data_IF_009133556344
#
_entry.id   IF_009133556344
#
_cell.length_a   1.000
_cell.length_b   1.000
_cell.length_c   1.000
_cell.angle_alpha   90.00
_cell.angle_beta   90.00
_cell.angle_gamma   90.00
#
_symmetry.space_group_name_H-M   'P 1'
#
loop_
_entity.id
_entity.type
_entity.pdbx_description
1 polymer ?
#
# COMPACT_ATOMS: atom_id res chain seq x y z
N UNK A 1 35.80 -11.91 -11.00
CA UNK A 1 34.83 -11.65 -9.55
C UNK A 1 36.54 -10.94 -8.80
N UNK A 2 35.98 -9.64 -8.52
CA UNK A 2 36.71 -8.95 -7.34
C UNK A 2 37.44 -9.75 -6.47
N UNK A 3 38.79 -10.27 -5.87
CA UNK A 3 38.98 -11.00 -4.92
C UNK A 3 39.72 -10.12 -3.96
N UNK A 4 39.85 -10.04 -2.52
CA UNK A 4 40.15 -9.58 -1.48
C UNK A 4 40.89 -10.41 -0.08
N UNK A 5 41.93 -9.51 0.44
CA UNK A 5 42.46 -9.97 1.67
C UNK A 5 43.19 -9.14 2.59
N UNK A 6 42.66 -9.33 3.61
CA UNK A 6 43.49 -8.62 5.16
C UNK A 6 45.01 -8.41 5.27
N UNK A 7 45.06 -7.12 5.16
CA UNK A 7 47.13 -7.05 5.67
C UNK A 7 46.68 -7.03 6.92
N UNK A 8 48.02 -6.95 7.71
CA UNK A 8 48.19 -6.96 8.81
C UNK A 8 48.16 -5.69 9.58
N UNK A 9 47.17 -4.66 8.88
CA UNK A 9 47.55 -3.61 9.69
C UNK A 9 45.82 -3.10 9.61
N UNK A 10 45.21 -4.38 9.28
CA UNK A 10 43.51 -4.10 9.88
C UNK A 10 43.16 -3.79 7.83
N UNK A 11 43.93 -3.16 7.33
CA UNK A 11 42.87 -3.13 5.76
C UNK A 11 42.88 -3.82 5.33
N UNK A 12 41.92 -3.70 3.79
CA UNK A 12 41.56 -5.15 2.85
C UNK A 12 42.56 -4.18 1.58
N UNK A 13 43.01 -5.35 0.97
CA UNK A 13 43.65 -5.11 -0.37
C UNK A 13 42.49 -5.86 -1.31
N UNK A 14 41.92 -4.92 -1.82
CA UNK A 14 41.05 -5.39 -3.32
C UNK A 14 41.89 -5.33 -4.71
N UNK A 15 41.10 -6.55 -5.45
CA UNK A 15 42.07 -6.64 -6.65
C UNK A 15 40.70 -7.09 -7.56
N UNK A 16 41.11 -6.75 -9.09
CA UNK A 16 39.92 -6.99 -9.94
C UNK A 16 40.82 -6.89 -11.11
N UNK A 17 39.93 -7.81 -11.88
CA UNK A 17 40.72 -8.00 -13.24
C UNK A 17 40.32 -7.68 -14.57
N UNK A 18 41.14 -6.93 -15.23
CA UNK A 18 40.30 -6.18 -16.44
C UNK A 18 40.32 -6.89 -17.64
N UNK A 19 40.99 -8.49 -17.73
CA UNK A 19 40.93 -9.20 -19.00
C UNK A 19 42.56 -9.79 -18.81
N UNK A 20 42.68 -10.26 -19.98
CA UNK A 20 44.30 -10.53 -20.51
C UNK A 20 44.62 -10.18 -21.75
N UNK A 21 44.77 -8.51 -22.04
CA UNK A 21 45.25 -7.98 -23.02
C UNK A 21 46.59 -8.54 -23.49
N UNK A 22 47.08 -9.59 -24.57
CA UNK A 22 48.51 -9.84 -24.64
C UNK A 22 49.25 -10.61 -24.12
N UNK A 23 47.72 -11.16 -23.31
CA UNK A 23 48.61 -12.68 -22.29
C UNK A 23 48.90 -12.38 -20.98
N UNK A 24 48.88 -10.87 -20.63
CA UNK A 24 49.60 -10.98 -19.46
C UNK A 24 47.97 -10.39 -18.65
N UNK A 25 48.05 -10.64 -17.03
CA UNK A 25 46.35 -10.47 -16.42
C UNK A 25 46.63 -8.67 -15.66
N UNK A 26 45.69 -8.02 -16.62
CA UNK A 26 45.58 -6.43 -16.06
C UNK A 26 44.82 -6.46 -14.85
N UNK A 27 45.54 -6.09 -13.64
CA UNK A 27 45.27 -6.32 -12.14
C UNK A 27 44.95 -4.90 -11.95
N UNK A 28 44.26 -4.79 -11.72
CA UNK A 28 43.77 -3.14 -11.22
C UNK A 28 43.33 -3.53 -9.28
N UNK A 29 43.99 -2.60 -8.38
CA UNK A 29 43.98 -3.07 -6.89
C UNK A 29 43.79 -1.46 -6.60
N UNK A 30 42.67 -1.42 -5.70
CA UNK A 30 42.66 -0.39 -4.00
C UNK A 30 42.93 -1.17 -3.19
N UNK A 31 42.40 -0.31 -2.24
CA UNK A 31 42.68 -0.54 -0.25
C UNK A 31 41.43 0.26 0.48
N UNK A 32 40.72 -0.38 1.14
CA UNK A 32 39.86 -0.28 2.10
C UNK A 32 40.40 -0.84 3.46
N UNK A 33 39.97 0.79 4.37
CA UNK A 33 40.46 0.67 5.39
C UNK A 33 38.76 1.17 6.76
N UNK A 34 38.42 -0.43 7.00
CA UNK A 34 37.64 0.04 7.84
C UNK A 34 37.60 0.83 9.03
N UNK A 35 36.55 1.50 9.00
CA UNK A 35 36.50 2.45 10.57
C UNK A 35 37.05 2.24 11.84
N UNK A 36 37.84 2.92 13.00
CA UNK A 36 38.01 2.35 13.76
C UNK A 36 37.00 1.88 15.05
N UNK A 37 36.98 0.63 15.77
CA UNK A 37 35.43 0.75 16.72
C UNK A 37 34.55 -0.61 15.98
N UNK A 38 35.04 -0.78 14.83
CA UNK A 38 33.93 -1.90 14.42
C UNK A 38 34.41 -3.75 14.66
N UNK A 39 33.22 -4.78 14.86
CA UNK A 39 33.74 -5.75 14.60
C UNK A 39 34.70 -6.37 13.73
N UNK A 40 35.21 -7.58 13.57
CA UNK A 40 35.28 -8.10 12.31
C UNK A 40 35.18 -8.22 11.29
N UNK A 41 33.64 -8.82 11.34
CA UNK A 41 32.85 -9.11 11.11
C UNK A 41 32.50 -8.49 10.14
N UNK A 42 32.04 -6.99 10.70
CA UNK A 42 31.25 -5.94 9.88
C UNK A 42 32.46 -5.37 9.31
N UNK A 43 34.01 -5.62 9.70
CA UNK A 43 34.51 -5.09 8.45
C UNK A 43 35.17 -5.82 7.46
N UNK A 44 34.74 -7.03 7.30
CA UNK A 44 34.85 -8.49 6.08
C UNK A 44 33.72 -8.13 5.34
N UNK A 45 32.47 -7.62 6.01
CA UNK A 45 31.24 -7.51 5.47
C UNK A 45 31.44 -6.48 4.19
N UNK A 46 31.83 -4.99 4.64
CA UNK A 46 32.25 -4.02 4.27
C UNK A 46 33.43 -3.65 3.06
N UNK A 47 34.50 -4.72 3.44
CA UNK A 47 35.48 -5.03 2.27
C UNK A 47 34.86 -5.79 0.98
N UNK A 48 33.68 -6.39 1.48
CA UNK A 48 33.56 -7.39 0.47
C UNK A 48 32.55 -6.23 -0.91
N UNK A 49 31.67 -5.65 0.19
CA UNK A 49 30.36 -4.92 -0.64
C UNK A 49 31.67 -3.59 -1.36
N UNK A 50 32.45 -3.14 -0.62
CA UNK A 50 33.32 -2.13 -1.15
C UNK A 50 34.00 -2.58 -2.27
N UNK A 51 34.23 -4.03 -1.87
CA UNK A 51 35.00 -5.10 -3.72
C UNK A 51 33.98 -5.39 -4.69
N UNK A 52 32.87 -5.32 -4.31
CA UNK A 52 31.98 -5.78 -5.52
C UNK A 52 31.39 -4.25 -5.94
N UNK A 53 31.55 -3.29 -5.56
CA UNK A 53 31.58 -2.19 -6.23
C UNK A 53 32.49 -1.66 -7.06
N UNK A 54 33.75 -1.72 -6.49
CA UNK A 54 34.60 -1.49 -6.96
C UNK A 54 34.87 -2.44 -8.22
N UNK A 55 34.92 -3.79 -8.67
CA UNK A 55 34.29 -4.61 -9.88
C UNK A 55 33.75 -3.54 -10.58
N UNK A 56 32.46 -3.53 -10.88
CA UNK A 56 31.37 -2.52 -11.29
C UNK A 56 32.05 -1.53 -12.02
N UNK A 57 32.75 -0.64 -11.29
CA UNK A 57 33.27 0.62 -11.40
C UNK A 57 34.28 0.55 -12.69
N UNK A 58 35.31 -0.96 -12.21
CA UNK A 58 36.31 -1.57 -13.53
C UNK A 58 35.69 -1.44 -14.41
N UNK A 59 35.02 -2.25 -14.19
CA UNK A 59 33.75 -2.86 -15.74
C UNK A 59 33.44 -1.96 -16.21
N UNK A 60 32.79 -0.99 -16.04
CA UNK A 60 32.46 -0.13 -16.21
C UNK A 60 32.96 0.98 -17.01
N UNK A 61 34.41 1.29 -17.02
CA UNK A 61 34.87 2.01 -17.39
C UNK A 61 35.20 3.08 -16.69
N UNK A 62 34.47 3.31 -15.75
CA UNK A 62 34.53 4.36 -14.47
C UNK A 62 35.84 4.48 -13.95
N UNK A 63 36.78 3.50 -14.21
CA UNK A 63 37.87 3.60 -13.28
C UNK A 63 39.22 3.96 -13.82
N UNK A 64 40.15 5.12 -14.25
CA UNK A 64 41.12 5.83 -14.56
C UNK A 64 42.34 5.10 -14.16
N UNK A 65 43.23 4.48 -14.20
CA UNK A 65 44.77 4.53 -13.50
C UNK A 65 45.30 5.43 -13.03
N UNK A 66 45.91 5.94 -12.40
CA UNK A 66 46.55 7.25 -11.94
C UNK A 66 46.46 8.55 -12.02
N UNK A 67 44.88 8.85 -12.38
CA UNK A 67 43.99 9.77 -11.21
C UNK A 67 43.47 9.61 -10.19
N UNK A 68 44.12 10.38 -8.94
CA UNK A 68 43.72 10.16 -7.91
C UNK A 68 42.24 10.55 -8.25
N UNK A 69 41.53 10.10 -8.37
CA UNK A 69 40.21 10.10 -7.94
C UNK A 69 39.69 9.57 -6.76
N UNK A 70 39.17 10.58 -5.89
CA UNK A 70 38.27 10.79 -4.96
C UNK A 70 37.46 9.86 -5.16
N UNK A 71 37.69 8.47 -5.00
CA UNK A 71 36.44 8.02 -4.79
C UNK A 71 36.23 8.36 -3.72
N UNK A 72 35.04 8.97 -3.28
CA UNK A 72 34.71 9.22 -1.96
C UNK A 72 34.53 7.59 -1.40
N UNK A 73 35.43 7.49 -0.13
CA UNK A 73 35.41 6.02 0.53
C UNK A 73 33.61 6.17 0.78
N UNK A 74 32.98 5.27 0.67
CA UNK A 74 31.24 5.16 1.16
C UNK A 74 31.98 4.74 2.09
N UNK A 75 32.33 5.19 3.39
CA UNK A 75 32.34 4.68 4.65
C UNK A 75 30.40 4.35 5.40
N UNK A 76 30.75 3.10 5.36
CA UNK A 76 28.80 2.54 5.20
C UNK A 76 28.64 2.63 6.49
N UNK A 77 29.60 3.30 7.34
CA UNK A 77 29.22 3.57 9.01
C UNK A 77 29.47 5.31 8.76
N UNK A 78 29.70 5.77 7.98
CA UNK A 78 29.27 7.18 7.84
C UNK A 78 28.40 7.80 7.06
N UNK A 79 27.11 7.10 6.93
CA UNK A 79 26.33 7.58 6.19
C UNK A 79 25.26 7.48 7.05
N UNK A 80 24.62 8.63 6.51
CA UNK A 80 23.57 9.61 7.52
C UNK A 80 22.37 9.16 7.17
N UNK A 81 21.09 9.17 7.71
CA UNK A 81 20.45 8.69 7.58
C UNK A 81 19.70 9.41 6.74
N UNK A 82 19.21 9.99 6.78
CA UNK A 82 19.13 11.05 5.41
C UNK A 82 19.55 10.88 4.16
N UNK A 83 20.66 10.59 3.83
CA UNK A 83 21.20 9.77 2.21
C UNK A 83 20.86 8.77 2.35
N UNK A 84 21.03 7.62 3.22
CA UNK A 84 20.84 6.36 3.13
C UNK A 84 19.52 5.70 2.47
N UNK A 85 18.09 6.65 2.86
CA UNK A 85 16.97 7.19 2.53
C UNK A 85 16.90 7.69 0.90
N UNK A 86 17.85 8.44 0.49
CA UNK A 86 17.68 9.21 -0.68
C UNK A 86 18.28 8.12 -1.46
N UNK A 87 19.54 7.74 -1.11
CA UNK A 87 20.53 7.18 -2.21
C UNK A 87 20.07 5.26 -2.18
N UNK A 88 19.40 5.24 -1.36
CA UNK A 88 19.45 3.47 -0.77
C UNK A 88 18.02 2.37 -0.90
N UNK A 89 17.31 3.35 -0.03
CA UNK A 89 15.91 3.23 0.57
C UNK A 89 15.06 3.05 -0.35
N UNK A 90 15.04 4.40 -0.87
CA UNK A 90 14.07 4.56 -2.03
C UNK A 90 13.99 3.70 -2.87
N UNK A 91 15.16 3.21 -4.08
CA UNK A 91 15.26 2.71 -5.23
C UNK A 91 14.38 0.98 -4.30
N UNK A 92 14.92 0.93 -3.63
CA UNK A 92 14.87 -1.00 -2.98
C UNK A 92 12.93 -0.62 -2.67
N UNK A 93 12.40 0.25 -2.33
CA UNK A 93 10.93 0.47 -2.20
C UNK A 93 10.40 0.26 -3.46
N UNK A 94 10.85 1.15 -4.18
CA UNK A 94 10.41 1.50 -5.50
C UNK A 94 10.40 -0.04 -6.00
N UNK A 95 10.85 -1.00 -6.27
CA UNK A 95 11.27 -2.35 -7.10
C UNK A 95 10.23 -3.53 -6.03
N UNK A 96 9.86 -3.03 -4.71
CA UNK A 96 9.37 -3.59 -3.87
C UNK A 96 8.18 -3.77 -3.66
N UNK A 97 7.32 -2.45 -3.75
CA UNK A 97 5.85 -1.84 -2.67
C UNK A 97 5.49 -1.11 -3.98
N UNK A 98 3.98 -1.36 -3.91
CA UNK A 98 3.14 -0.56 -4.53
C UNK A 98 3.50 0.47 -4.35
N UNK A 99 3.19 1.28 -5.82
CA UNK A 99 3.47 3.16 -6.06
C UNK A 99 2.80 3.81 -4.47
N UNK A 100 1.62 3.75 -4.39
CA UNK A 100 0.76 4.30 -3.30
C UNK A 100 1.71 3.89 -1.75
N UNK A 101 2.06 2.59 -1.35
CA UNK A 101 2.87 2.56 -0.60
C UNK A 101 4.12 3.27 -0.77
N UNK A 102 4.81 3.13 -1.56
CA UNK A 102 6.06 3.65 -1.66
C UNK A 102 5.69 5.38 -1.41
N UNK A 103 5.01 6.15 -2.44
CA UNK A 103 4.52 7.34 -2.29
C UNK A 103 3.80 7.33 -0.53
N UNK A 104 3.40 7.14 0.37
CA UNK A 104 2.80 6.90 1.32
C UNK A 104 4.58 6.69 2.05
N UNK A 105 5.38 5.88 2.38
CA UNK A 105 6.65 5.95 2.95
C UNK A 105 7.82 6.99 2.42
N UNK A 106 7.31 7.32 1.19
CA UNK A 106 8.59 8.79 1.23
C UNK A 106 8.05 10.09 1.59
N UNK A 107 6.53 10.27 2.04
CA UNK A 107 5.67 10.85 2.56
C UNK A 107 6.43 11.18 3.83
N UNK A 108 6.36 9.66 4.99
CA UNK A 108 6.85 9.70 5.81
C UNK A 108 8.17 10.23 5.85
N UNK A 109 8.95 9.54 5.71
CA UNK A 109 10.20 10.02 6.01
C UNK A 109 10.56 11.00 5.46
N UNK A 110 10.10 11.89 4.19
CA UNK A 110 10.48 13.57 4.39
C UNK A 110 9.29 14.12 5.27
N UNK A 111 8.73 14.19 5.73
CA UNK A 111 8.54 14.64 6.98
C UNK A 111 8.35 14.67 8.15
N UNK A 112 8.96 13.58 8.53
CA UNK A 112 8.70 13.15 9.92
C UNK A 112 10.22 12.20 10.24
N UNK A 113 10.88 11.65 9.40
CA UNK A 113 12.16 11.26 9.52
C UNK A 113 13.38 11.70 9.59
N UNK A 114 13.54 12.36 7.95
CA UNK A 114 14.95 13.21 7.62
C UNK A 114 14.73 14.46 8.37
N UNK A 115 13.54 15.28 8.44
CA UNK A 115 13.53 16.37 9.77
C UNK A 115 14.48 16.31 11.49
N UNK A 116 13.98 14.97 12.00
CA UNK A 116 14.18 14.17 13.15
C UNK A 116 15.52 13.41 13.22
N UNK A 117 15.91 12.77 12.46
CA UNK A 117 16.99 11.90 12.21
C UNK A 117 18.09 12.21 11.31
N UNK A 118 17.22 12.69 10.30
CA UNK A 118 18.45 12.84 8.88
C UNK A 118 20.00 12.79 9.03
N UNK A 119 20.60 13.71 10.14
CA UNK A 119 21.61 14.20 10.38
C UNK A 119 22.30 13.02 11.42
N UNK A 120 21.73 11.86 11.94
CA UNK A 120 22.34 11.18 12.57
C UNK A 120 22.80 10.08 11.67
N UNK A 121 24.00 9.26 12.08
CA UNK A 121 24.86 7.87 10.95
C UNK A 121 23.48 7.18 11.47
N UNK A 122 23.63 6.34 10.52
CA UNK A 122 22.72 5.12 10.23
C UNK A 122 22.75 3.93 11.39
N UNK A 123 24.28 3.80 11.56
CA UNK A 123 24.68 2.92 12.64
C UNK A 123 24.88 3.02 14.01
N UNK A 124 24.70 4.19 14.11
CA UNK A 124 24.14 5.07 15.52
C UNK A 124 22.64 4.91 15.58
N UNK A 125 21.58 4.34 14.79
CA UNK A 125 20.37 4.44 15.00
C UNK A 125 20.16 3.37 15.78
N UNK A 126 19.50 3.67 17.09
CA UNK A 126 19.08 2.69 18.20
C UNK A 126 17.33 2.62 18.36
N UNK A 127 16.81 1.74 18.81
CA UNK A 127 15.90 1.21 19.63
C UNK A 127 15.08 3.05 20.52
N UNK A 128 16.14 3.53 20.76
CA UNK A 128 15.53 5.08 21.87
C UNK A 128 15.06 5.94 20.47
N UNK A 129 15.79 5.88 19.60
CA UNK A 129 15.70 6.62 18.57
C UNK A 129 13.89 6.49 17.81
N UNK A 130 14.02 5.38 17.79
CA UNK A 130 12.62 4.53 17.86
C UNK A 130 11.71 4.98 18.78
N UNK A 131 11.68 4.62 20.11
CA UNK A 131 10.84 4.81 20.93
C UNK A 131 10.43 6.80 20.52
N UNK A 132 11.25 7.23 21.10
CA UNK A 132 11.71 8.90 21.00
C UNK A 132 10.45 9.46 19.92
N UNK A 133 10.44 9.15 18.29
CA UNK A 133 10.46 9.12 16.86
C UNK A 133 8.35 8.54 17.43
N UNK A 134 8.03 7.20 18.49
CA UNK A 134 7.03 7.10 18.38
C UNK A 134 6.15 7.97 19.48
N UNK A 135 6.89 8.43 20.75
CA UNK A 135 6.73 9.50 21.72
C UNK A 135 6.36 11.10 21.49
N UNK A 136 6.80 11.71 19.92
CA UNK A 136 7.23 12.85 19.09
C UNK A 136 5.61 12.78 18.72
N UNK A 137 5.39 11.97 17.99
CA UNK A 137 4.34 11.36 16.80
C UNK A 137 2.92 11.30 17.91
N UNK A 138 3.03 11.01 19.24
CA UNK A 138 1.89 10.47 20.03
C UNK A 138 1.93 11.88 20.84
N UNK A 139 2.90 13.11 21.12
CA UNK A 139 2.59 13.99 21.91
C UNK A 139 2.19 15.23 20.94
N UNK A 140 3.00 15.28 19.62
CA UNK A 140 3.05 16.54 19.13
C UNK A 140 1.83 16.57 18.11
N UNK A 141 0.51 15.70 17.91
CA UNK A 141 -0.25 15.90 16.90
C UNK A 141 0.25 16.03 15.15
N UNK A 142 -0.67 16.40 14.71
CA UNK A 142 -0.25 16.27 13.64
C UNK A 142 -0.18 17.68 12.72
N UNK A 143 1.23 17.61 12.91
CA UNK A 143 1.73 19.36 12.64
C UNK A 143 1.13 19.91 10.62
N UNK A 144 0.53 18.91 10.49
CA UNK A 144 0.22 19.14 9.02
C UNK A 144 -1.10 20.52 9.06
N UNK A 145 -1.59 20.88 10.13
CA UNK A 145 -2.34 21.91 10.44
C UNK A 145 -2.00 22.91 11.89
N UNK A 146 -1.58 23.69 11.67
CA UNK A 146 -1.17 24.34 13.17
C UNK A 146 -2.71 24.51 13.94
N UNK A 147 -3.74 24.86 13.52
CA UNK A 147 -4.95 24.83 14.12
C UNK A 147 -5.61 23.77 15.22
N UNK A 148 -4.90 22.75 14.18
CA UNK A 148 -5.58 20.90 14.87
C UNK A 148 -4.56 20.87 15.52
N UNK A 149 -4.50 20.75 16.93
CA UNK A 149 -3.44 19.87 17.82
C UNK A 149 -3.27 18.80 18.59
N UNK A 150 -4.79 18.14 17.98
CA UNK A 150 -5.00 16.70 18.57
C UNK A 150 -3.88 15.63 17.93
N UNK A 151 -3.47 15.18 18.79
CA UNK A 151 -1.96 13.88 18.83
C UNK A 151 -2.75 12.74 17.92
N UNK A 152 -1.66 12.02 17.43
CA UNK A 152 -2.42 11.01 15.65
C UNK A 152 -2.47 10.07 16.64
N UNK A 153 -3.38 9.50 16.33
CA UNK A 153 -3.88 7.95 17.16
C UNK A 153 -3.09 7.07 16.47
N UNK A 154 -3.39 6.07 18.03
CA UNK A 154 -2.36 5.05 18.38
C UNK A 154 -2.13 4.18 16.86
N UNK A 155 -2.62 3.99 15.91
CA UNK A 155 -3.02 3.22 14.88
C UNK A 155 -1.91 3.95 13.52
N UNK A 156 -2.01 5.30 13.40
CA UNK A 156 -1.40 6.15 12.39
C UNK A 156 0.08 6.43 13.04
N UNK A 157 0.68 6.25 14.51
CA UNK A 157 1.72 6.23 15.35
C UNK A 157 2.09 4.68 14.29
N UNK A 158 1.79 3.68 15.00
CA UNK A 158 2.34 2.48 14.45
C UNK A 158 2.66 2.60 12.92
N UNK A 159 1.94 2.74 12.25
CA UNK A 159 1.57 3.02 10.59
C UNK A 159 3.13 4.15 10.74
N UNK A 160 3.68 5.14 11.00
CA UNK A 160 4.03 5.94 10.46
C UNK A 160 5.97 5.01 11.14
N UNK A 161 5.88 4.50 12.68
CA UNK A 161 7.05 3.58 12.90
C UNK A 161 7.33 2.65 11.75
N UNK A 162 6.44 1.93 11.76
CA UNK A 162 6.66 1.08 11.01
C UNK A 162 7.72 1.61 9.59
N UNK A 163 7.31 2.29 8.73
CA UNK A 163 8.43 3.27 7.68
C UNK A 163 9.80 3.30 8.45
N UNK A 164 9.75 3.81 9.66
CA UNK A 164 11.44 3.96 10.17
C UNK A 164 11.84 2.72 10.51
N UNK A 165 10.69 1.70 11.05
CA UNK A 165 11.41 0.03 11.39
C UNK A 165 11.28 -0.45 9.81
N UNK A 166 11.46 -0.12 8.64
CA UNK A 166 11.52 -0.60 7.26
C UNK A 166 12.84 0.04 6.79
N UNK A 167 12.99 1.13 7.44
CA UNK A 167 14.31 1.78 6.60
C UNK A 167 15.57 0.82 7.62
N UNK A 168 15.59 1.18 8.61
CA UNK A 168 16.29 0.57 9.57
C UNK A 168 16.68 -1.36 9.15
N UNK A 169 15.52 -2.01 9.03
CA UNK A 169 15.78 -3.22 7.91
C UNK A 169 16.04 -3.09 7.38
N UNK A 170 16.26 -2.37 5.97
CA UNK A 170 16.88 -2.39 4.62
C UNK A 170 18.38 -2.06 4.53
N UNK A 171 18.63 -1.26 6.11
CA UNK A 171 19.96 -0.86 6.31
C UNK A 171 20.70 -1.85 6.77
N UNK A 172 19.79 -2.51 7.54
CA UNK A 172 20.71 -4.21 8.54
C UNK A 172 20.84 -5.27 7.18
N UNK A 173 19.62 -5.36 6.09
CA UNK A 173 20.19 -5.84 5.49
C UNK A 173 21.57 -5.81 3.82
N UNK A 174 22.02 -4.18 4.21
CA UNK A 174 21.93 -4.00 3.51
C UNK A 174 23.89 -3.87 4.27
N UNK A 175 23.68 -3.60 5.32
CA UNK A 175 25.22 -4.02 6.07
C UNK A 175 25.43 -2.28 6.76
N UNK A 176 24.86 -1.67 6.64
CA UNK A 176 24.48 -0.10 7.14
C UNK A 176 24.59 0.13 8.56
N UNK A 177 23.67 -0.95 9.15
CA UNK A 177 23.44 -1.48 10.73
C UNK A 177 24.13 -2.60 11.02
N UNK A 178 24.53 -2.48 12.59
CA UNK A 178 25.13 -3.44 12.80
C UNK A 178 24.05 -4.81 13.24
N UNK A 179 23.16 -4.18 14.14
CA UNK A 179 21.82 -4.86 14.62
C UNK A 179 20.74 -4.54 14.29
N UNK A 180 19.85 -5.58 14.07
CA UNK A 180 18.37 -5.48 13.66
C UNK A 180 17.58 -4.66 14.98
N UNK A 181 17.49 -3.67 15.12
CA UNK A 181 17.48 -3.21 16.08
C UNK A 181 16.40 -3.10 16.50
N UNK A 182 15.15 -3.87 15.72
CA UNK A 182 13.65 -4.20 15.97
C UNK A 182 13.21 -5.40 16.44
N UNK A 183 14.35 -6.50 16.53
CA UNK A 183 13.93 -7.67 16.85
C UNK A 183 13.93 -8.08 18.31
N UNK A 184 14.68 -7.38 18.95
CA UNK A 184 14.61 -7.20 20.57
C UNK A 184 14.32 -6.13 21.77
N UNK A 185 13.77 -5.21 21.19
CA UNK A 185 13.13 -4.26 21.90
C UNK A 185 11.91 -4.26 22.06
N UNK A 186 10.94 -4.11 23.32
CA UNK A 186 9.65 -3.74 23.10
C UNK A 186 9.59 -2.17 23.27
N UNK A 187 8.66 -1.82 21.99
CA UNK A 187 8.82 -0.55 21.66
C UNK A 187 7.07 -0.01 22.19
N UNK A 188 7.04 0.77 23.28
CA UNK A 188 5.64 0.95 23.98
C UNK A 188 5.07 1.87 22.73
N UNK A 189 3.98 1.33 22.54
CA UNK A 189 2.84 2.15 21.08
C UNK A 189 1.77 2.74 22.04
N UNK A 190 1.26 4.01 21.73
CA UNK A 190 0.11 4.02 22.23
C UNK A 190 -1.33 3.40 21.88
N UNK A 191 -2.31 3.33 22.95
CA UNK A 191 -2.84 2.69 22.88
C UNK A 191 -3.56 2.44 21.78
N UNK A 192 -4.59 0.83 20.58
CA UNK A 192 -4.57 1.21 18.93
C UNK A 192 -6.39 0.76 19.77
N UNK A 193 -7.27 1.76 19.69
CA UNK A 193 -8.77 1.62 20.00
C UNK A 193 -8.97 1.08 18.17
N UNK A 194 -9.41 0.01 18.15
CA UNK A 194 -9.86 -0.03 16.81
C UNK A 194 -11.81 0.65 16.85
N UNK A 195 -11.72 0.68 15.95
CA UNK A 195 -12.64 1.77 15.64
C UNK A 195 -13.85 1.06 14.84
N UNK A 196 -15.07 1.10 15.62
CA UNK A 196 -16.22 0.11 15.35
C UNK A 196 -16.59 0.32 13.78
N UNK A 197 -17.03 -1.11 13.20
CA UNK A 197 -17.33 -0.83 11.78
C UNK A 197 -18.74 0.02 11.71
N UNK A 198 -18.40 1.30 10.70
CA UNK A 198 -19.86 1.81 10.42
C UNK A 198 -20.37 0.87 9.06
N UNK A 199 -21.97 0.75 9.59
CA UNK A 199 -22.42 0.27 8.45
C UNK A 199 -23.94 0.23 8.34
N UNK A 200 -24.89 0.72 7.71
CA UNK A 200 -25.97 0.81 7.34
C UNK A 200 -26.71 -0.51 8.14
N UNK A 201 -27.78 -0.30 9.09
CA UNK A 201 -28.97 -0.89 8.92
C UNK A 201 -30.20 -1.51 7.79
N UNK A 202 -30.67 -2.31 8.74
CA UNK A 202 -31.74 -2.85 7.15
C UNK A 202 -32.46 -1.32 6.39
N UNK A 203 -33.37 -0.66 7.53
CA UNK A 203 -33.81 0.21 7.44
C UNK A 203 -33.01 1.33 6.53
N UNK A 204 -32.02 2.10 7.17
CA UNK A 204 -30.97 2.83 6.49
C UNK A 204 -30.89 2.22 5.14
N UNK A 205 -30.44 0.90 4.95
CA UNK A 205 -29.62 0.46 3.32
C UNK A 205 -31.32 0.62 2.73
N UNK A 206 -32.47 0.58 2.98
CA UNK A 206 -33.46 0.37 1.96
C UNK A 206 -34.15 1.88 1.64
N UNK A 207 -33.46 2.52 2.51
CA UNK A 207 -33.68 4.21 2.36
C UNK A 207 -32.73 4.88 1.15
N UNK A 208 -31.31 4.82 1.44
CA UNK A 208 -30.60 4.33 0.63
C UNK A 208 -30.67 4.01 -0.95
N UNK A 209 -31.09 2.84 -0.68
CA UNK A 209 -31.63 2.04 -2.27
C UNK A 209 -33.04 2.68 -2.82
N UNK A 210 -33.50 3.15 -2.05
CA UNK A 210 -35.11 3.55 -2.65
C UNK A 210 -34.76 4.95 -3.22
N UNK A 211 -33.47 6.00 -2.66
CA UNK A 211 -33.40 7.17 -2.84
C UNK A 211 -32.30 6.98 -4.09
N UNK A 212 -31.89 6.32 -4.23
CA UNK A 212 -30.93 5.63 -5.64
C UNK A 212 -32.03 5.84 -6.91
N UNK A 213 -33.62 5.54 -6.71
CA UNK A 213 -34.64 5.23 -7.83
C UNK A 213 -34.27 7.05 -8.17
N UNK A 214 -34.34 7.55 -7.94
CA UNK A 214 -33.87 8.81 -8.01
C UNK A 214 -32.77 9.72 -8.96
N UNK A 215 -31.93 8.76 -8.82
CA UNK A 215 -30.15 9.29 -9.46
C UNK A 215 -30.58 8.84 -10.98
N UNK A 216 -29.03 9.18 -11.69
CA UNK A 216 -28.99 8.94 -12.88
C UNK A 216 -28.70 7.51 -13.13
N UNK A 217 -28.65 7.14 -14.08
CA UNK A 217 -28.05 5.77 -14.60
C UNK A 217 -26.83 5.70 -13.93
N UNK A 218 -26.22 6.23 -14.18
CA UNK A 218 -24.66 6.20 -13.89
C UNK A 218 -24.18 6.17 -12.58
N UNK A 219 -25.26 7.21 -11.57
CA UNK A 219 -24.89 7.64 -10.29
C UNK A 219 -25.52 6.04 -9.71
N UNK A 220 -26.53 5.70 -10.30
CA UNK A 220 -27.47 4.53 -9.65
C UNK A 220 -26.79 3.13 -9.93
N UNK A 221 -25.70 2.77 -10.73
CA UNK A 221 -25.27 2.05 -11.11
C UNK A 221 -24.02 1.41 -10.70
N UNK A 222 -22.99 2.98 -10.20
CA UNK A 222 -22.22 3.12 -9.42
C UNK A 222 -22.28 2.70 -7.93
N UNK A 223 -23.00 3.30 -7.22
CA UNK A 223 -23.69 3.11 -5.74
C UNK A 223 -24.16 1.93 -5.53
N UNK A 224 -25.32 1.08 -6.28
CA UNK A 224 -25.43 0.06 -6.30
C UNK A 224 -24.15 -1.52 -6.61
N UNK A 225 -23.23 -1.13 -7.39
CA UNK A 225 -22.45 -1.85 -7.67
C UNK A 225 -21.42 -1.89 -6.01
N UNK A 226 -21.30 -0.87 -5.45
CA UNK A 226 -20.09 -0.75 -4.15
C UNK A 226 -21.57 -1.32 -2.83
N UNK A 227 -22.55 -0.85 -2.90
CA UNK A 227 -23.76 -1.65 -1.65
C UNK A 227 -24.10 -3.38 -2.24
N UNK A 228 -24.23 -3.47 -3.13
CA UNK A 228 -24.88 -4.74 -3.36
C UNK A 228 -23.50 -6.03 -3.62
N UNK A 229 -22.44 -5.40 -4.45
CA UNK A 229 -21.33 -6.47 -4.50
C UNK A 229 -20.42 -6.00 -3.61
N UNK A 230 -20.19 -4.89 -2.78
CA UNK A 230 -18.88 -4.75 -2.32
C UNK A 230 -17.59 -4.51 -2.84
N UNK A 231 -17.42 -3.96 -4.06
CA UNK A 231 -16.72 -3.41 -4.52
C UNK A 231 -15.35 -2.51 -4.09
N UNK A 232 -14.32 -2.85 -3.69
CA UNK A 232 -13.62 -1.22 -2.99
C UNK A 232 -13.82 -0.58 -4.35
N UNK A 233 -13.36 0.30 -3.35
CA UNK A 233 -13.91 2.10 -4.94
C UNK A 233 -12.43 1.94 -6.13
N UNK A 234 -11.44 1.70 -5.58
CA UNK A 234 -10.55 1.43 -7.09
C UNK A 234 -10.77 0.33 -8.16
N UNK A 235 -11.45 -0.96 -7.84
CA UNK A 235 -12.14 -1.80 -8.63
C UNK A 235 -13.36 -1.26 -9.37
N UNK A 236 -14.51 -0.92 -8.63
CA UNK A 236 -15.36 0.20 -9.34
C UNK A 236 -14.62 1.15 -10.07
N UNK A 237 -13.86 1.85 -9.62
CA UNK A 237 -13.51 2.66 -11.00
C UNK A 237 -13.05 2.07 -12.41
N UNK A 238 -11.95 0.82 -11.81
CA UNK A 238 -11.32 0.16 -12.85
C UNK A 238 -12.11 -0.82 -13.54
N UNK A 239 -13.64 -1.19 -13.35
CA UNK A 239 -14.12 -2.01 -13.99
C UNK A 239 -14.74 -1.74 -15.34
N UNK A 240 -14.13 -2.67 -16.41
CA UNK A 240 -14.56 -2.59 -17.77
C UNK A 240 -15.95 -3.46 -18.29
N UNK A 241 -16.39 -2.95 -19.04
CA UNK A 241 -17.87 -3.84 -20.00
C UNK A 241 -16.99 -5.19 -20.04
N UNK A 242 -15.83 -5.40 -20.82
CA UNK A 242 -15.09 -6.73 -20.85
C UNK A 242 -15.40 -7.96 -19.79
N UNK A 243 -15.07 -7.21 -18.46
CA UNK A 243 -15.41 -8.07 -17.13
C UNK A 243 -16.43 -8.51 -17.22
N UNK A 244 -17.90 -7.89 -17.54
CA UNK A 244 -18.86 -8.48 -17.03
C UNK A 244 -19.46 -9.33 -18.86
N UNK A 245 -20.06 -10.16 -17.65
CA UNK A 245 -20.97 -10.92 -18.52
C UNK A 245 -22.50 -11.11 -18.22
N UNK A 246 -23.26 -10.47 -18.98
CA UNK A 246 -24.50 -10.65 -18.36
C UNK A 246 -25.43 -11.96 -18.51
N UNK A 247 -24.72 -12.64 -19.67
CA UNK A 247 -26.01 -14.58 -19.39
C UNK A 247 -25.54 -14.83 -18.75
N UNK A 248 -24.14 -14.78 -17.90
CA UNK A 248 -24.29 -15.38 -16.60
C UNK A 248 -24.04 -14.76 -15.03
N UNK A 249 -24.79 -13.69 -15.23
CA UNK A 249 -24.67 -12.56 -14.33
C UNK A 249 -23.50 -12.52 -13.23
N UNK A 250 -22.32 -12.25 -13.84
CA UNK A 250 -21.11 -12.38 -13.01
C UNK A 250 -20.27 -11.07 -14.05
N UNK A 251 -19.54 -10.81 -12.96
CA UNK A 251 -18.63 -9.95 -13.12
C UNK A 251 -16.88 -10.28 -12.36
N UNK A 252 -15.85 -10.51 -13.45
CA UNK A 252 -14.25 -10.80 -13.74
C UNK A 252 -13.80 -9.47 -12.62
N UNK A 253 -13.17 -9.40 -11.80
CA UNK A 253 -12.43 -8.07 -10.78
C UNK A 253 -11.05 -8.63 -10.74
N UNK A 254 -10.59 -8.06 -11.54
CA UNK A 254 -9.10 -8.16 -12.01
C UNK A 254 -8.39 -7.32 -12.04
N UNK A 255 -8.85 -5.82 -11.64
CA UNK A 255 -8.00 -4.67 -11.67
C UNK A 255 -8.52 -3.74 -10.50
N UNK A 256 -7.44 -2.38 -10.85
CA UNK A 256 -7.97 -1.86 -9.67
C UNK A 256 -7.71 -0.27 -9.57
N UNK A 257 -8.07 0.81 -9.69
CA UNK A 257 -7.69 2.35 -10.34
C UNK A 257 -7.17 2.46 -9.15
N UNK A 258 -5.96 3.62 -9.17
CA UNK A 258 -4.89 4.25 -8.02
C UNK A 258 -4.36 5.47 -8.36
N UNK A 259 -4.26 6.67 -7.38
CA UNK A 259 -3.46 7.77 -8.01
C UNK A 259 -2.48 7.91 -6.96
N UNK A 260 -1.80 8.71 -7.26
CA UNK A 260 -0.40 9.18 -6.34
C UNK A 260 -0.12 10.87 -6.82
N UNK A 261 0.43 11.00 -5.97
CA UNK A 261 0.55 12.44 -5.79
C UNK A 261 1.49 12.96 -6.96
N UNK A 262 1.08 14.20 -7.65
CA UNK A 262 1.65 14.08 -9.44
C UNK A 262 1.72 13.32 -10.33
N UNK A 263 1.07 12.17 -10.29
CA UNK A 263 0.96 11.20 -11.44
C UNK A 263 -0.78 11.22 -12.05
N UNK A 264 -0.79 11.37 -12.96
CA UNK A 264 -2.06 10.78 -13.48
C UNK A 264 -2.20 9.24 -12.98
N UNK A 265 -3.95 9.19 -12.86
CA UNK A 265 -4.39 7.97 -12.28
C UNK A 265 -3.98 6.70 -13.27
N UNK A 266 -4.16 5.70 -12.78
CA UNK A 266 -3.77 4.51 -13.52
C UNK A 266 -4.20 3.53 -13.26
N UNK A 267 -4.31 2.22 -13.85
CA UNK A 267 -4.40 0.98 -13.24
C UNK A 267 -3.58 0.02 -12.86
N UNK A 268 -3.72 -0.53 -11.74
CA UNK A 268 -2.58 -1.56 -11.39
C UNK A 268 -3.57 -2.98 -11.15
N UNK A 269 -2.75 -4.17 -10.82
CA UNK A 269 -3.37 -5.95 -10.67
C UNK A 269 -3.64 -5.52 -9.33
N UNK A 270 -4.48 -6.96 -8.68
CA UNK A 270 -4.97 -6.51 -7.27
C UNK A 270 -3.84 -6.83 -6.59
N UNK A 271 -4.02 -6.64 -5.24
CA UNK A 271 -2.85 -6.94 -4.59
C UNK A 271 -2.54 -8.15 -3.85
N UNK A 272 -3.25 -8.66 -4.11
CA UNK A 272 -3.11 -10.76 -4.15
C UNK A 272 -3.82 -11.65 -4.90
N UNK A 273 -3.68 -12.34 -5.05
CA UNK A 273 -4.72 -13.47 -5.95
C UNK A 273 -5.82 -13.97 -5.80
N UNK A 274 -6.27 -14.08 -4.29
CA UNK A 274 -7.32 -13.75 -4.13
C UNK A 274 -8.30 -12.36 -3.91
N UNK A 275 -7.76 -11.74 -4.40
CA UNK A 275 -8.35 -10.45 -4.39
C UNK A 275 -9.01 -10.40 -5.85
N UNK A 276 -8.29 -11.41 -6.92
CA UNK A 276 -8.62 -11.79 -8.31
C UNK A 276 -9.92 -12.75 -8.01
N UNK A 277 -10.62 -12.20 -8.30
CA UNK A 277 -12.56 -13.18 -8.23
C UNK A 277 -13.68 -13.00 -9.61
N UNK A 278 -14.79 -13.47 -9.40
CA UNK A 278 -16.04 -13.27 -9.89
C UNK A 278 -16.89 -13.40 -8.58
N UNK A 279 -17.55 -11.83 -9.09
CA UNK A 279 -19.05 -11.86 -8.34
C UNK A 279 -19.79 -12.02 -8.70
N UNK A 280 -21.48 -12.16 -8.39
CA UNK A 280 -22.36 -12.23 -9.22
C UNK A 280 -23.19 -11.23 -9.01
N UNK A 281 -24.31 -11.23 -9.86
CA UNK A 281 -25.16 -10.20 -9.59
C UNK A 281 -26.84 -10.68 -10.41
N UNK A 282 -27.56 -9.61 -9.43
CA UNK A 282 -29.25 -10.31 -9.57
C UNK A 282 -29.80 -9.85 -11.41
N UNK A 283 -30.60 -9.72 -11.51
CA UNK A 283 -31.12 -9.85 -13.14
C UNK A 283 -31.25 -8.42 -12.75
N UNK A 284 -32.10 -7.79 -12.01
CA UNK A 284 -32.77 -6.47 -11.06
C UNK A 284 -31.23 -5.67 -11.37
N UNK A 285 -30.14 -5.92 -10.80
CA UNK A 285 -28.83 -4.94 -11.01
C UNK A 285 -28.32 -4.75 -12.49
N UNK A 286 -28.38 -6.15 -13.10
CA UNK A 286 -28.17 -6.24 -14.53
C UNK A 286 -28.93 -4.90 -15.15
N UNK A 287 -30.15 -4.57 -15.04
CA UNK A 287 -30.61 -3.97 -16.21
C UNK A 287 -30.43 -2.42 -15.53
N UNK A 288 -29.89 -2.11 -14.40
CA UNK A 288 -29.40 -0.73 -14.20
C UNK A 288 -28.47 -0.46 -14.97
N UNK A 289 -27.33 -1.85 -14.72
CA UNK A 289 -26.50 -2.00 -15.70
C UNK A 289 -26.53 -1.59 -17.31
N UNK A 290 -27.40 -1.95 -17.50
CA UNK A 290 -27.46 -2.13 -19.06
C UNK A 290 -28.49 -0.61 -19.62
N UNK A 291 -29.54 0.12 -18.77
CA UNK A 291 -29.83 1.42 -18.51
C UNK A 291 -28.31 2.32 -18.77
N UNK A 292 -27.53 2.18 -17.56
CA UNK A 292 -26.18 3.02 -17.57
C UNK A 292 -25.34 2.96 -19.01
N UNK A 293 -25.76 1.75 -19.66
CA UNK A 293 -24.82 1.22 -20.83
C UNK A 293 -25.37 2.41 -22.00
N UNK A 294 -26.62 1.97 -22.30
CA UNK A 294 -27.37 3.02 -23.06
C UNK A 294 -27.43 4.39 -22.95
N UNK A 295 -26.93 4.69 -21.56
CA UNK A 295 -26.92 6.44 -21.50
C UNK A 295 -25.63 6.47 -21.90
N UNK A 296 -24.69 5.80 -21.82
CA UNK A 296 -22.96 6.04 -22.07
C UNK A 296 -22.97 5.96 -23.75
N UNK A 297 -23.52 4.93 -24.16
CA UNK A 297 -23.82 5.44 -26.12
C UNK A 297 -24.07 6.33 -26.19
N UNK A 298 -25.00 7.23 -25.50
CA UNK A 298 -25.42 8.58 -26.06
C UNK A 298 -24.56 9.73 -25.58
N UNK A 299 -23.94 9.44 -24.51
CA UNK A 299 -23.11 10.34 -24.25
C UNK A 299 -22.02 10.00 -25.40
N UNK A 300 -21.14 9.01 -26.06
CA UNK A 300 -20.54 8.68 -26.84
C UNK A 300 -20.76 9.49 -28.13
N UNK A 301 -22.02 9.34 -28.44
CA UNK A 301 -22.65 10.04 -29.76
C UNK A 301 -22.34 11.63 -29.79
N UNK A 302 -23.10 11.99 -28.61
CA UNK A 302 -22.67 13.60 -28.32
C UNK A 302 -21.19 14.00 -28.04
N UNK A 303 -20.44 13.13 -27.75
CA UNK A 303 -18.92 13.54 -27.43
C UNK A 303 -18.15 13.31 -28.56
N UNK A 304 -18.79 12.66 -29.70
CA UNK A 304 -17.91 12.55 -31.31
C UNK A 304 -17.02 11.59 -31.01
N UNK A 305 -15.97 12.64 -31.77
CA UNK A 305 -14.69 12.78 -32.06
C UNK A 305 -14.03 13.08 -30.52
N UNK A 306 -14.44 13.38 -29.54
CA UNK A 306 -13.94 14.07 -28.35
C UNK A 306 -14.02 12.60 -27.35
N UNK A 307 -14.76 11.15 -27.81
CA UNK A 307 -14.71 9.57 -26.83
C UNK A 307 -13.66 9.63 -26.89
N UNK A 308 -12.84 9.07 -25.58
CA UNK A 308 -12.18 8.44 -25.70
C UNK A 308 -12.51 6.49 -25.60
N UNK A 309 -12.52 5.66 -26.46
CA UNK A 309 -12.81 4.31 -25.96
C UNK A 309 -11.67 3.84 -25.25
N UNK A 310 -12.24 3.74 -24.23
CA UNK A 310 -11.52 2.73 -22.94
C UNK A 310 -12.12 1.52 -22.38
N UNK A 311 -12.98 1.51 -22.81
CA UNK A 311 -14.29 0.44 -22.43
C UNK A 311 -14.56 0.18 -20.73
N UNK A 312 -13.90 1.48 -20.22
CA UNK A 312 -14.89 1.72 -18.28
C UNK A 312 -16.15 1.55 -18.74
N UNK A 313 -16.68 0.92 -17.19
CA UNK A 313 -17.90 1.16 -17.33
C UNK A 313 -18.07 2.48 -16.85
N UNK A 314 -17.67 2.77 -15.87
CA UNK A 314 -17.94 4.05 -15.25
C UNK A 314 -16.65 5.13 -15.97
N UNK A 315 -17.25 6.04 -16.41
CA UNK A 315 -16.83 7.12 -17.67
C UNK A 315 -17.22 8.57 -17.12
N UNK A 316 -16.18 9.70 -17.71
CA UNK A 316 -16.25 11.13 -17.58
C UNK A 316 -16.88 11.14 -18.91
N UNK A 317 -17.79 12.13 -19.63
CA UNK A 317 -18.54 13.07 -20.92
C UNK A 317 -17.68 12.61 -21.75
N UNK A 318 -16.52 12.00 -21.64
CA UNK A 318 -15.91 12.26 -23.03
C UNK A 318 -14.82 10.37 -23.09
N UNK A 319 -15.42 9.67 -22.27
CA UNK A 319 -14.95 7.96 -22.08
C UNK A 319 -13.89 7.93 -20.95
N UNK A 320 -13.00 8.94 -20.62
CA UNK A 320 -12.06 8.83 -20.10
C UNK A 320 -12.17 8.01 -18.31
N UNK A 321 -11.93 7.53 -17.82
CA UNK A 321 -12.11 6.34 -16.73
C UNK A 321 -12.36 8.09 -15.27
N UNK A 322 -13.64 7.41 -14.84
CA UNK A 322 -13.45 8.56 -14.10
C UNK A 322 -12.62 8.93 -12.84
N UNK A 323 -12.73 10.12 -12.27
CA UNK A 323 -11.45 10.51 -10.79
C UNK A 323 -11.85 9.30 -10.09
N UNK A 324 -11.08 8.83 -9.38
CA UNK A 324 -10.66 7.45 -7.82
C UNK A 324 -11.82 7.98 -6.83
N UNK A 325 -11.77 9.55 -6.91
CA UNK A 325 -11.99 10.40 -5.81
C UNK A 325 -13.64 10.36 -5.65
N UNK A 326 -14.12 10.40 -7.39
CA UNK A 326 -15.52 10.52 -7.51
C UNK A 326 -17.17 10.09 -6.79
N UNK A 327 -16.44 8.36 -6.61
CA UNK A 327 -17.41 7.97 -6.53
C UNK A 327 -17.75 7.96 -4.72
N UNK A 328 -16.36 8.76 -3.39
CA UNK A 328 -16.95 9.22 -2.61
C UNK A 328 -17.46 10.05 -2.52
N UNK A 329 -17.11 11.08 -3.53
CA UNK A 329 -18.06 12.42 -3.47
C UNK A 329 -19.26 12.10 -3.82
N UNK A 330 -19.52 11.32 -4.92
CA UNK A 330 -20.86 11.35 -5.17
C UNK A 330 -21.76 10.63 -3.99
N UNK A 331 -21.08 9.41 -2.95
CA UNK A 331 -21.59 8.85 -1.74
C UNK A 331 -22.26 9.59 -0.89
N UNK A 332 -21.39 10.65 -0.40
CA UNK A 332 -21.67 11.59 0.75
C UNK A 332 -22.34 12.82 -0.16
N UNK A 333 -22.53 13.17 -1.04
CA UNK A 333 -23.55 14.11 -1.53
C UNK A 333 -25.05 13.24 -1.59
N UNK A 334 -24.90 11.80 -1.68
CA UNK A 334 -25.73 11.65 -2.16
C UNK A 334 -26.50 10.73 -0.18
N UNK A 335 -25.99 10.94 0.43
CA UNK A 335 -26.19 10.21 1.77
C UNK A 335 -26.57 11.60 2.52
N UNK A 336 -26.04 12.86 2.31
CA UNK A 336 -26.91 13.97 2.55
C UNK A 336 -27.95 14.02 2.39
N UNK A 337 -28.04 13.94 0.84
CA UNK A 337 -29.95 14.41 0.01
C UNK A 337 -31.17 13.07 0.61
N UNK A 338 -30.05 11.93 1.29
CA UNK A 338 -30.99 10.83 2.04
C UNK A 338 -31.37 10.90 3.29
N UNK A 339 -30.91 11.94 3.97
CA UNK A 339 -30.95 11.83 5.22
C UNK A 339 -30.15 10.92 5.81
N UNK A 340 -29.17 10.09 5.36
CA UNK A 340 -28.30 9.43 5.85
C UNK A 340 -27.34 9.84 6.71
N UNK A 341 -26.57 8.86 7.82
CA UNK A 341 -25.65 9.11 8.53
C UNK A 341 -24.38 8.87 7.66
N UNK A 342 -23.41 10.11 7.31
CA UNK A 342 -22.56 9.98 6.57
C UNK A 342 -21.81 8.29 7.12
N UNK A 343 -21.40 7.65 5.97
CA UNK A 343 -21.25 6.14 5.77
C UNK A 343 -19.64 6.23 5.32
N UNK A 344 -18.93 7.03 4.24
CA UNK A 344 -17.86 6.87 3.09
C UNK A 344 -18.02 5.89 2.44
N UNK A 345 -17.86 5.62 1.20
CA UNK A 345 -17.86 4.54 0.01
C UNK A 345 -17.60 3.56 0.98
N UNK A 346 -16.44 3.50 1.39
CA UNK A 346 -16.42 1.76 2.14
C UNK A 346 -17.13 1.67 3.06
N UNK A 347 -18.11 2.48 3.84
CA UNK A 347 -18.95 1.65 4.68
C UNK A 347 -20.51 1.03 3.63
N UNK A 348 -20.32 1.37 2.36
CA UNK A 348 -21.68 0.07 1.63
C UNK A 348 -21.08 -0.88 1.64
N UNK A 349 -19.46 -1.43 0.99
CA UNK A 349 -18.91 -2.56 1.33
C UNK A 349 -19.15 -3.13 2.59
N UNK A 350 -19.24 -2.40 3.71
CA UNK A 350 -19.18 -3.24 5.37
C UNK A 350 -20.84 -3.37 5.28
N UNK A 351 -21.71 -2.77 4.91
CA UNK A 351 -23.05 -2.67 4.98
C UNK A 351 -23.22 -4.36 4.06
N UNK A 352 -22.92 -4.39 2.58
CA UNK A 352 -22.91 -5.48 2.13
C UNK A 352 -22.91 -6.75 2.75
N UNK A 353 -21.57 -6.91 3.09
CA UNK A 353 -21.38 -7.91 4.14
C UNK A 353 -21.67 -8.50 5.56
N UNK A 354 -22.19 -7.60 6.26
CA UNK A 354 -23.04 -7.11 6.96
C UNK A 354 -24.21 -7.62 7.06
N UNK A 355 -25.11 -7.36 5.96
CA UNK A 355 -26.55 -7.80 5.42
C UNK A 355 -26.28 -8.87 5.37
N UNK A 356 -24.82 -9.33 4.45
CA UNK A 356 -24.97 -10.85 3.63
C UNK A 356 -25.01 -12.00 4.72
N UNK A 357 -24.23 -11.37 6.26
CA UNK A 357 -24.11 -12.43 7.45
C UNK A 357 -25.26 -12.36 8.37
N UNK A 358 -26.09 -11.07 8.22
CA UNK A 358 -27.18 -10.99 8.87
C UNK A 358 -29.16 -12.45 8.04
N UNK A 359 -28.13 -11.99 6.41
CA UNK A 359 -29.16 -12.84 6.13
C UNK A 359 -29.17 -14.49 5.71
N UNK A 360 -27.63 -14.50 6.86
CA UNK A 360 -27.53 -16.29 7.06
C UNK A 360 -26.43 -16.77 5.95
N UNK A 361 -25.79 -15.89 4.95
CA UNK A 361 -24.26 -15.98 4.29
C UNK A 361 -23.28 -16.74 5.02
N UNK A 362 -22.73 -17.79 4.85
CA UNK A 362 -21.62 -17.94 5.74
C UNK A 362 -20.72 -17.15 5.74
N UNK A 363 -19.59 -17.19 6.35
CA UNK A 363 -18.58 -16.40 6.86
C UNK A 363 -17.25 -16.46 5.27
N UNK A 364 -16.95 -17.88 5.31
CA UNK A 364 -16.75 -18.23 3.67
C UNK A 364 -16.70 -17.19 2.35
N UNK A 365 -17.97 -17.50 2.28
CA UNK A 365 -18.51 -17.30 1.21
C UNK A 365 -18.85 -15.97 1.55
N UNK A 366 -18.99 -14.40 2.51
CA UNK A 366 -18.44 -13.42 2.34
C UNK A 366 -17.20 -12.97 1.80
N UNK A 367 -15.70 -13.94 2.60
CA UNK A 367 -14.74 -13.76 2.24
C UNK A 367 -14.60 -13.72 0.80
N UNK A 368 -14.88 -14.88 0.40
CA UNK A 368 -14.93 -14.91 -1.52
C UNK A 368 -14.90 -14.19 -2.02
N UNK A 369 -16.47 -13.64 -1.91
CA UNK A 369 -17.00 -12.45 -2.67
C UNK A 369 -16.08 -11.31 -2.26
N UNK A 370 -15.47 -10.82 -1.18
CA UNK A 370 -14.60 -9.76 -1.07
C UNK A 370 -13.30 -9.84 -1.27
N UNK A 371 -12.62 -11.01 -1.48
CA UNK A 371 -11.85 -11.68 -1.88
C UNK A 371 -10.75 -10.72 -0.81
N UNK A 372 -11.09 -11.20 0.60
CA UNK A 372 -10.33 -11.28 1.42
C UNK A 372 -9.44 -12.71 1.59
N UNK A 373 -7.88 -12.52 1.75
CA UNK A 373 -7.19 -12.93 1.60
C UNK A 373 -6.86 -13.42 3.40
N UNK A 374 -7.27 -12.39 4.41
CA UNK A 374 -7.36 -13.54 6.25
C UNK A 374 -9.08 -13.58 6.03
N UNK A 375 -9.12 -14.74 6.70
CA UNK A 375 -10.72 -14.23 7.49
C UNK A 375 -11.14 -13.08 8.97
N UNK A 376 -9.95 -12.99 8.96
CA UNK A 376 -10.15 -12.08 10.56
C UNK A 376 -10.54 -10.58 9.91
N UNK A 377 -10.55 -10.09 8.75
CA UNK A 377 -11.18 -8.98 7.90
C UNK A 377 -12.64 -9.33 7.98
N UNK A 378 -13.04 -10.47 7.46
CA UNK A 378 -14.14 -10.47 7.77
C UNK A 378 -14.89 -11.08 8.62
N UNK A 379 -14.73 -11.47 9.71
CA UNK A 379 -15.04 -11.32 11.11
C UNK A 379 -15.33 -10.16 11.86
N UNK A 380 -15.00 -9.27 11.55
CA UNK A 380 -15.49 -8.18 11.98
C UNK A 380 -16.91 -7.83 11.57
N UNK A 381 -17.40 -8.38 10.88
CA UNK A 381 -18.51 -8.26 10.84
C UNK A 381 -19.68 -9.27 11.67
N UNK A 382 -19.27 -10.02 11.96
CA UNK A 382 -20.02 -10.94 13.29
C UNK A 382 -20.39 -10.56 14.37
N UNK A 383 -19.52 -9.02 14.74
CA UNK A 383 -19.21 -8.25 15.87
C UNK A 383 -20.75 -7.56 16.28
N UNK A 384 -21.19 -7.17 14.54
CA UNK A 384 -22.10 -6.45 14.52
C UNK A 384 -23.44 -6.86 15.06
N UNK A 385 -23.64 -8.29 15.32
CA UNK A 385 -25.20 -8.64 15.33
C UNK A 385 -25.13 -10.00 16.32
N UNK A 386 -25.86 -9.79 17.42
CA UNK A 386 -26.20 -10.35 18.77
C UNK A 386 -27.10 -10.91 17.79
N UNK A 387 -28.40 -10.47 16.99
CA UNK A 387 -29.52 -11.31 16.18
C UNK A 387 -29.40 -12.38 15.62
N UNK A 388 -27.78 -12.46 15.07
CA UNK A 388 -27.46 -14.08 14.30
C UNK A 388 -27.08 -14.80 15.93
N UNK A 389 -26.77 -14.43 16.91
CA UNK A 389 -26.83 -15.55 18.21
C UNK A 389 -28.29 -15.84 18.28
N UNK A 390 -29.18 -15.03 18.82
CA UNK A 390 -30.40 -15.50 18.92
C UNK A 390 -31.23 -16.40 17.91
N UNK A 391 -30.98 -16.53 16.26
CA UNK A 391 -31.52 -17.10 15.45
C UNK A 391 -30.78 -18.02 15.64
N UNK A 392 -29.15 -18.69 15.92
CA UNK A 392 -29.13 -20.03 16.23
C UNK A 392 -29.48 -20.69 17.18
N UNK A 393 -29.71 -19.76 18.44
CA UNK A 393 -30.41 -20.71 19.42
C UNK A 393 -31.97 -21.04 19.48
N UNK A 394 -32.61 -19.92 18.42
CA UNK A 394 -34.18 -20.20 17.85
C UNK A 394 -33.75 -21.03 17.37
N UNK A 395 -32.77 -21.36 16.36
CA UNK A 395 -33.02 -22.74 15.16
C UNK A 395 -32.82 -24.62 15.86
N UNK A 396 -31.70 -23.90 16.98
CA UNK A 396 -31.54 -25.11 17.52
C UNK A 396 -32.65 -25.45 18.47
N UNK A 397 -33.19 -24.70 19.59
CA UNK A 397 -34.58 -24.83 19.74
C UNK A 397 -35.55 -25.47 19.22
N UNK A 398 -35.52 -24.76 18.09
CA UNK A 398 -36.86 -25.49 16.75
C UNK A 398 -36.49 -26.95 16.17
N UNK A 399 -35.11 -27.55 16.41
CA UNK A 399 -34.80 -28.68 15.76
C UNK A 399 -34.72 -29.79 17.36
N UNK A 400 -34.86 -29.12 18.16
CA UNK A 400 -34.58 -30.25 19.55
C UNK A 400 -36.04 -30.51 20.40
N UNK A 401 -37.27 -29.35 19.98
CA UNK A 401 -38.22 -28.78 20.64
C UNK A 401 -39.30 -29.68 19.77
N UNK A 402 -39.29 -29.85 18.64
CA UNK A 402 -40.30 -30.29 17.81
C UNK A 402 -39.59 -31.74 17.12
#
# INVERSE_FOLDING_TARGET
>A
MASYYRRKNGAYCIRVSRGKPGGKQDLVSTTYKPPKGISASAAERGAKEFAELFEASVHNGLFTPGRKQKVEQINPFGLTLADFIQKHYYKRIEVKLSPTTVQFYKSVAEQFLIPSFGRVRVCDISSAHLQSFVDYLASAGSRYNEENSEPLSGATVKRYATVFSSVMTEAHKMGYAEKDILHRQIIDYPRIVKPQIQAYDDDEARIFFNGLKEESPQIRALLMTSLLLGLRRGEVVGLMWSDINFKAGSMYISRSAYKTKGQPQALKPPKSQSSVRTVFFSEAYAEVLLAWREEQVEQRIKAGRSWNEQGFVFTNEVGNMINICLPTEICSRFEEKCGLRHLKLHGLRHTCGSLMIKNGVDIETVKSVFGHENIRTTQQYLTAYDSAKKRAADALAACIMN
#
